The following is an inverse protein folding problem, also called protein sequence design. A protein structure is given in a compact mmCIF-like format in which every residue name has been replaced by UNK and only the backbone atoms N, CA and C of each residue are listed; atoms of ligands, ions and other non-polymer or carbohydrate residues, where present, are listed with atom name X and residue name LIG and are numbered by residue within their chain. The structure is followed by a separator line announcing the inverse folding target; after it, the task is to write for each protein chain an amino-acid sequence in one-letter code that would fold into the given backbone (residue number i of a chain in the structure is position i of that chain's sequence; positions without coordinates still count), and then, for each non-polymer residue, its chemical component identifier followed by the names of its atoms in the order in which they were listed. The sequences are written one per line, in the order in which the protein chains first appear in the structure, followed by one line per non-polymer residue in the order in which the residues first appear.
data_IF_812236299945
#
_entry.id   IF_812236299945
#
_cell.length_a   1.000
_cell.length_b   1.000
_cell.length_c   1.000
_cell.angle_alpha   90.00
_cell.angle_beta   90.00
_cell.angle_gamma   90.00
#
_symmetry.space_group_name_H-M   'P 1'
#
loop_
_entity.id
_entity.type
_entity.pdbx_description
1 polymer ?
#
# COMPACT_ATOMS: atom_id res chain seq x y z
N UNK A 1 -9.38 6.98 17.02
CA UNK A 1 -10.13 8.05 15.96
C UNK A 1 -9.26 7.67 14.90
N UNK A 2 -10.76 6.67 13.46
CA UNK A 2 -9.87 6.23 12.36
C UNK A 2 -11.04 6.46 11.84
N UNK A 3 -12.07 7.37 12.02
CA UNK A 3 -13.36 8.16 11.28
C UNK A 3 -12.95 9.28 10.43
N UNK A 4 -11.42 9.79 10.61
CA UNK A 4 -11.18 11.04 9.63
C UNK A 4 -10.52 10.41 8.23
N UNK A 5 -10.76 11.35 7.14
CA UNK A 5 -10.14 10.89 5.56
C UNK A 5 -9.04 11.43 5.75
N UNK A 6 -8.26 11.76 6.71
CA UNK A 6 -7.15 13.10 6.31
C UNK A 6 -6.02 11.83 5.56
N UNK A 7 -5.55 10.67 6.43
CA UNK A 7 -4.67 9.72 5.24
C UNK A 7 -4.81 9.59 4.03
N UNK A 8 -6.14 10.06 3.44
CA UNK A 8 -6.79 9.71 2.05
C UNK A 8 -6.59 10.94 1.64
N UNK A 9 -6.79 11.83 2.18
CA UNK A 9 -6.53 13.21 1.44
C UNK A 9 -5.42 13.63 1.14
N UNK A 10 -4.33 13.24 1.83
CA UNK A 10 -2.82 13.47 1.95
C UNK A 10 -2.55 12.90 1.03
N UNK A 11 -2.28 11.02 0.80
CA UNK A 11 -2.05 10.76 0.24
C UNK A 11 -2.27 10.91 -1.05
N UNK A 12 -3.54 11.20 -1.66
CA UNK A 12 -4.19 11.42 -2.83
C UNK A 12 -3.52 12.88 -3.30
N UNK A 13 -3.25 14.27 -2.39
CA UNK A 13 -2.73 15.46 -2.49
C UNK A 13 -1.27 14.76 -3.49
N UNK A 14 -0.29 14.33 -2.38
CA UNK A 14 0.86 13.94 -2.64
C UNK A 14 1.27 12.68 -3.88
N UNK A 15 0.23 11.91 -4.30
CA UNK A 15 -0.16 11.51 -5.77
C UNK A 15 -0.13 12.25 -6.40
N UNK A 16 -1.09 13.35 -6.79
CA UNK A 16 -1.47 14.08 -7.59
C UNK A 16 -0.57 14.88 -8.18
N UNK A 17 0.44 15.68 -6.83
CA UNK A 17 1.91 16.43 -6.71
C UNK A 17 3.19 15.44 -7.52
N UNK A 18 3.16 13.69 -7.48
CA UNK A 18 3.80 13.38 -7.74
C UNK A 18 3.89 13.26 -9.21
N UNK A 19 2.33 13.05 -9.93
CA UNK A 19 1.69 12.54 -10.77
C UNK A 19 2.17 14.38 -11.95
N UNK A 20 1.42 15.39 -11.24
CA UNK A 20 2.22 16.04 -11.96
C UNK A 20 3.87 16.65 -12.32
N UNK A 21 4.66 16.44 -11.39
CA UNK A 21 5.60 16.43 -11.54
C UNK A 21 6.47 15.12 -12.40
N UNK A 22 5.58 13.96 -13.00
CA UNK A 22 5.74 13.25 -13.24
C UNK A 22 5.92 13.76 -14.74
N UNK A 23 4.00 14.04 -14.82
CA UNK A 23 3.68 14.29 -16.00
C UNK A 23 4.94 15.83 -16.80
N UNK A 24 5.09 17.08 -16.12
CA UNK A 24 6.23 18.53 -16.36
C UNK A 24 7.61 17.69 -16.72
N UNK A 25 8.09 16.42 -15.93
CA UNK A 25 9.09 15.91 -16.44
C UNK A 25 9.02 15.26 -18.17
N UNK A 26 7.77 14.44 -18.49
CA UNK A 26 7.04 13.61 -19.50
C UNK A 26 6.97 14.79 -20.37
N UNK A 27 6.67 16.01 -20.52
CA UNK A 27 6.59 17.22 -21.42
C UNK A 27 7.86 18.20 -21.54
N UNK A 28 8.49 18.14 -20.74
CA UNK A 28 10.12 18.54 -20.72
C UNK A 28 11.24 17.64 -21.35
N UNK A 29 10.59 16.06 -21.50
CA UNK A 29 11.85 15.61 -22.29
C UNK A 29 10.90 15.38 -23.20
N UNK A 30 9.86 15.30 -23.80
CA UNK A 30 9.02 14.88 -24.93
C UNK A 30 8.83 13.14 -24.76
N UNK A 31 9.27 12.97 -23.94
CA UNK A 31 9.21 11.22 -23.56
C UNK A 31 8.45 10.55 -22.32
N UNK A 32 8.29 9.84 -22.03
CA UNK A 32 7.57 8.85 -20.65
C UNK A 32 8.69 8.62 -20.35
N UNK A 33 9.47 9.09 -19.34
CA UNK A 33 10.15 8.37 -18.47
C UNK A 33 10.56 7.13 -17.99
N UNK A 34 11.87 7.12 -18.72
CA UNK A 34 11.81 5.48 -18.60
C UNK A 34 12.48 4.57 -17.42
N UNK A 35 11.77 3.44 -17.09
CA UNK A 35 11.95 2.70 -16.02
C UNK A 35 13.85 2.80 -15.50
N UNK A 36 14.45 2.86 -16.49
CA UNK A 36 15.84 2.20 -16.37
C UNK A 36 16.94 4.09 -16.28
N UNK A 37 16.05 4.80 -16.74
CA UNK A 37 16.79 6.61 -16.39
C UNK A 37 16.54 6.58 -15.15
N UNK A 38 17.68 7.78 -14.67
CA UNK A 38 17.68 8.35 -13.68
C UNK A 38 16.39 8.70 -12.63
N UNK A 39 15.31 9.35 -13.09
CA UNK A 39 13.61 9.70 -12.35
C UNK A 39 13.15 8.76 -12.57
N UNK A 40 12.88 7.57 -13.62
CA UNK A 40 12.33 6.29 -13.43
C UNK A 40 12.81 5.53 -12.00
N UNK A 41 14.57 5.63 -12.32
CA UNK A 41 14.74 4.11 -11.48
C UNK A 41 14.70 4.68 -9.82
N UNK A 42 14.64 5.89 -9.59
CA UNK A 42 14.27 7.05 -8.81
C UNK A 42 13.06 6.81 -7.92
N UNK A 43 11.90 7.00 -8.64
CA UNK A 43 10.57 6.26 -8.42
C UNK A 43 10.27 5.16 -8.03
N UNK A 44 10.79 3.83 -8.95
CA UNK A 44 11.30 2.38 -8.32
C UNK A 44 11.74 2.30 -7.06
N UNK A 45 12.76 2.96 -6.75
CA UNK A 45 13.37 2.90 -5.40
C UNK A 45 12.38 3.40 -4.22
N UNK A 46 12.11 4.47 -4.09
CA UNK A 46 11.28 5.08 -3.55
C UNK A 46 10.15 4.41 -2.94
N UNK A 47 9.35 4.38 -4.12
CA UNK A 47 8.29 3.23 -4.42
C UNK A 47 8.22 2.09 -3.20
N UNK A 48 9.44 1.20 -3.74
CA UNK A 48 9.65 -0.43 -2.96
C UNK A 48 9.79 0.05 -1.48
N UNK A 49 10.49 1.32 -1.27
CA UNK A 49 11.35 1.36 0.05
C UNK A 49 9.97 2.00 0.73
N UNK A 50 8.69 2.71 0.19
CA UNK A 50 7.61 3.25 0.66
C UNK A 50 6.52 1.36 1.08
N UNK A 51 6.40 0.38 0.19
CA UNK A 51 5.70 -0.42 0.02
C UNK A 51 6.29 -1.11 0.97
N UNK A 52 7.67 -1.46 0.70
CA UNK A 52 8.63 -2.18 1.94
C UNK A 52 8.42 -1.75 4.27
N UNK A 53 8.44 -0.18 3.67
CA UNK A 53 8.02 0.00 5.16
C UNK A 53 6.42 -0.12 5.71
N UNK A 54 5.66 0.42 4.80
CA UNK A 54 4.16 -0.40 4.80
C UNK A 54 4.07 -1.91 5.44
N UNK A 55 4.65 -2.81 5.04
CA UNK A 55 4.47 -4.01 5.58
C UNK A 55 5.43 -4.15 7.23
N UNK A 56 6.81 -3.60 7.28
CA UNK A 56 7.64 -4.33 8.23
C UNK A 56 7.34 -3.21 9.56
N UNK A 57 6.74 -1.75 9.19
CA UNK A 57 6.67 -0.75 10.26
C UNK A 57 5.41 -0.90 11.11
N UNK A 58 4.32 -1.66 10.53
CA UNK A 58 3.04 -2.12 10.86
C UNK A 58 3.03 -3.47 11.86
N UNK A 59 3.99 -4.22 11.03
CA UNK A 59 3.80 -5.94 11.94
C UNK A 59 4.84 -5.65 12.76
N UNK A 60 6.54 -4.27 12.59
CA UNK A 60 6.89 -4.76 14.34
C UNK A 60 6.00 -3.65 14.93
N UNK A 61 5.27 -2.63 14.60
CA UNK A 61 4.43 -1.78 15.85
C UNK A 61 3.49 -2.51 16.48
N UNK A 62 2.99 -3.76 15.71
CA UNK A 62 1.99 -4.51 15.99
C UNK A 62 2.60 -5.59 17.08
N UNK A 63 3.39 -6.13 16.80
CA UNK A 63 4.69 -7.23 17.94
C UNK A 63 5.11 -5.93 19.10
N UNK A 64 5.34 -5.23 18.83
CA UNK A 64 6.09 -4.66 20.08
C UNK A 64 5.18 -4.32 20.81
N UNK A 65 4.97 -3.98 22.55
CA UNK A 65 4.34 -3.81 23.50
C UNK A 65 4.64 -2.09 23.49
N UNK A 66 5.51 -1.82 23.40
CA UNK A 66 6.29 -0.56 23.67
C UNK A 66 5.14 0.52 23.41
N UNK A 67 4.56 1.08 24.43
CA UNK A 67 3.54 2.33 24.07
C UNK A 67 4.44 3.92 23.95
N UNK A 68 5.68 3.94 23.46
CA UNK A 68 6.21 5.38 23.52
C UNK A 68 5.78 5.06 22.13
N UNK A 69 6.52 4.18 20.96
CA UNK A 69 6.21 4.41 20.06
C UNK A 69 4.72 5.49 19.24
N UNK A 70 4.17 5.68 20.06
CA UNK A 70 2.52 6.24 19.78
C UNK A 70 1.55 5.45 19.85
N UNK A 71 0.37 6.11 19.13
CA UNK A 71 -1.07 5.24 19.08
C UNK A 71 -1.22 4.36 17.90
N UNK A 72 -1.39 3.34 18.12
CA UNK A 72 -2.07 2.19 16.96
C UNK A 72 -2.78 2.67 15.74
N UNK A 73 -3.44 3.61 16.12
CA UNK A 73 -4.07 4.12 14.80
C UNK A 73 -3.16 5.07 14.33
N UNK A 74 -2.29 6.03 14.76
CA UNK A 74 -1.40 6.43 14.13
C UNK A 74 -0.73 5.90 12.76
N UNK A 75 0.25 4.87 13.39
CA UNK A 75 0.71 3.69 12.40
C UNK A 75 -0.29 2.99 11.48
N UNK A 76 -1.76 3.07 11.65
CA UNK A 76 -3.12 2.34 10.65
C UNK A 76 -2.82 3.44 9.55
N UNK A 77 -2.99 4.51 10.27
CA UNK A 77 -2.77 6.03 9.04
C UNK A 77 -1.41 5.99 8.22
N UNK A 78 -0.36 5.77 8.70
CA UNK A 78 0.79 5.85 8.23
C UNK A 78 0.76 4.54 7.53
N UNK A 79 0.29 3.37 7.11
CA UNK A 79 0.53 2.25 6.74
C UNK A 79 -0.36 2.29 5.51
N UNK A 80 -1.51 3.13 5.76
CA UNK A 80 -2.89 3.34 4.29
C UNK A 80 -1.92 4.26 3.66
N UNK A 81 -1.38 5.70 3.95
CA UNK A 81 -1.10 6.76 3.40
C UNK A 81 0.54 5.60 2.52
N UNK A 82 1.57 5.22 3.47
CA UNK A 82 2.23 4.46 2.29
C UNK A 82 2.23 3.21 1.27
N UNK A 83 1.32 2.84 1.86
CA UNK A 83 0.25 1.71 0.94
C UNK A 83 -0.22 2.08 -0.26
N UNK A 84 -0.41 3.87 -0.81
CA UNK A 84 -1.15 4.29 -1.51
C UNK A 84 0.10 4.45 -2.26
N UNK A 85 0.84 5.56 -1.79
CA UNK A 85 1.98 6.40 -2.40
C UNK A 85 2.70 5.62 -2.90
N UNK A 86 3.26 4.76 -2.14
CA UNK A 86 4.27 3.48 -2.63
C UNK A 86 4.11 2.97 -4.02
N UNK A 87 3.08 1.96 -4.06
CA UNK A 87 2.39 1.30 -5.20
C UNK A 87 2.34 3.28 -5.98
N UNK A 88 2.00 3.44 -5.98
CA UNK A 88 1.37 4.57 -7.07
C UNK A 88 2.95 4.99 -7.99
N UNK A 89 3.83 5.54 -7.09
CA UNK A 89 5.33 5.62 -7.77
C UNK A 89 5.48 4.12 -8.13
N UNK A 90 5.91 3.23 -7.64
CA UNK A 90 5.97 2.11 -8.65
C UNK A 90 5.14 1.56 -10.01
N UNK A 91 3.50 2.44 -9.98
CA UNK A 91 3.02 2.47 -10.94
C UNK A 91 3.93 2.97 -12.56
N UNK A 92 4.32 4.47 -12.02
CA UNK A 92 4.66 5.25 -12.49
C UNK A 92 5.93 5.29 -13.23
N UNK A 93 6.77 4.17 -12.35
CA UNK A 93 8.01 3.53 -12.93
C UNK A 93 8.17 2.31 -14.02
N UNK A 94 6.95 2.39 -14.14
CA UNK A 94 6.64 0.63 -15.26
C UNK A 94 6.81 1.34 -16.96
N UNK A 95 6.24 3.00 -16.87
CA UNK A 95 6.54 3.69 -18.10
C UNK A 95 5.13 3.26 -18.78
N UNK A 96 4.29 2.80 -18.29
CA UNK A 96 3.14 1.91 -19.07
C UNK A 96 3.39 0.83 -19.78
N UNK A 97 4.50 -0.02 -19.39
CA UNK A 97 4.89 -1.05 -19.92
C UNK A 97 4.84 -2.66 -18.67
N UNK A 98 3.71 -3.31 -19.47
CA UNK A 98 3.17 -4.26 -18.16
C UNK A 98 3.69 -5.63 -19.05
N UNK A 99 5.23 -5.70 -19.02
CA UNK A 99 5.55 -7.22 -19.53
C UNK A 99 5.87 -8.38 -18.61
N UNK A 100 6.33 -9.53 -18.89
CA UNK A 100 6.85 -10.46 -18.11
C UNK A 100 6.95 -10.01 -16.44
N UNK A 101 7.73 -10.42 -15.50
CA UNK A 101 7.76 -10.25 -14.34
C UNK A 101 7.03 -9.08 -13.64
N UNK A 102 7.68 -7.89 -14.19
CA UNK A 102 7.62 -7.14 -14.63
C UNK A 102 5.82 -6.09 -14.13
N UNK A 103 5.48 -6.94 -15.59
CA UNK A 103 3.33 -6.80 -15.20
C UNK A 103 3.00 -7.58 -14.42
N UNK A 104 3.73 -8.70 -13.93
CA UNK A 104 2.96 -9.44 -12.68
C UNK A 104 2.98 -8.60 -11.40
N UNK A 105 4.31 -8.84 -11.26
CA UNK A 105 4.27 -7.25 -9.95
C UNK A 105 3.55 -5.99 -10.04
N UNK A 106 2.83 -5.70 -11.04
CA UNK A 106 2.41 -4.30 -11.16
C UNK A 106 0.84 -4.94 -10.97
N UNK A 107 0.31 -6.09 -11.15
CA UNK A 107 -0.81 -6.51 -11.20
C UNK A 107 -1.28 -7.29 -10.04
N UNK A 108 -0.35 -7.52 -9.30
CA UNK A 108 0.00 -7.77 -7.73
C UNK A 108 -0.54 -6.76 -6.91
N UNK A 109 0.25 -5.60 -7.69
CA UNK A 109 0.40 -4.04 -6.16
C UNK A 109 -0.66 -3.39 -6.80
N UNK A 110 -1.36 -3.74 -7.85
CA UNK A 110 -2.84 -3.35 -8.11
C UNK A 110 -3.92 -3.96 -7.48
N UNK A 111 -3.91 -5.18 -7.01
CA UNK A 111 -4.64 -6.26 -6.41
C UNK A 111 -4.42 -5.50 -4.81
N UNK A 112 -2.97 -5.96 -4.61
CA UNK A 112 -3.01 -5.48 -3.00
C UNK A 112 -3.87 -4.39 -2.58
N UNK A 113 -3.38 -2.80 -3.34
CA UNK A 113 -4.21 -2.00 -2.86
C UNK A 113 -5.43 -1.94 -2.86
N UNK A 114 -6.40 -2.40 -3.97
CA UNK A 114 -7.46 -2.87 -4.06
C UNK A 114 -7.99 -3.29 -3.10
N UNK A 115 -7.26 -4.39 -2.09
CA UNK A 115 -7.71 -5.16 -1.30
C UNK A 115 -7.43 -4.76 0.28
N UNK A 116 -6.34 -3.88 0.06
CA UNK A 116 -6.46 -2.32 1.12
C UNK A 116 -7.83 -1.48 1.25
N UNK A 117 -8.24 -1.30 0.33
CA UNK A 117 -9.30 -0.24 0.21
C UNK A 117 -10.96 -1.10 0.95
N UNK A 118 -10.61 -2.52 0.27
CA UNK A 118 -11.29 -3.48 1.14
C UNK A 118 -11.38 -3.40 2.55
N UNK A 119 -10.45 -3.58 2.77
CA UNK A 119 -9.82 -3.84 4.43
C UNK A 119 -10.29 -2.27 5.43
N UNK A 120 -9.67 -1.30 5.05
CA UNK A 120 -10.31 -0.30 5.03
C UNK A 120 -11.86 0.28 5.59
N UNK A 121 -12.77 -0.44 4.45
CA UNK A 121 -14.38 -0.65 4.90
C UNK A 121 -14.54 -1.48 5.26
N UNK A 122 -14.35 -2.65 5.73
CA UNK A 122 -14.69 -3.49 6.50
C UNK A 122 -14.46 -2.82 8.38
N UNK A 123 -13.23 -2.62 8.26
CA UNK A 123 -12.30 -1.86 9.80
C UNK A 123 -13.37 -0.21 10.13
N UNK A 124 -13.41 0.65 8.98
CA UNK A 124 -14.78 1.70 9.53
C UNK A 124 -16.23 1.15 9.96
N UNK A 125 -16.55 -0.31 9.42
CA UNK A 125 -17.87 -0.55 9.69
C UNK A 125 -17.80 -0.90 11.30
N UNK A 126 -17.22 -1.38 11.69
CA UNK A 126 -17.14 -2.47 12.88
C UNK A 126 -17.29 -1.09 14.10
N UNK A 127 -18.32 -1.43 14.93
CA UNK A 127 -18.76 -0.22 16.00
C UNK A 127 -17.72 -0.66 17.07
N UNK A 128 -17.24 0.77 17.26
CA UNK A 128 -16.17 0.81 18.86
C UNK A 128 -17.17 0.62 19.92
N UNK A 129 -16.96 0.08 21.48
CA UNK A 129 -17.46 -0.34 22.64
C UNK A 129 -17.93 1.10 22.70
N UNK A 130 -17.66 2.43 23.01
CA UNK A 130 -17.46 3.84 23.51
C UNK A 130 -18.15 4.52 23.90
N UNK A 131 -19.29 4.20 23.40
CA UNK A 131 -20.56 5.23 22.97
C UNK A 131 -21.98 5.02 24.43
N UNK A 132 -21.34 3.79 24.97
CA UNK A 132 -22.42 3.76 26.36
C UNK A 132 -23.43 3.40 26.45
N UNK A 133 -24.51 3.54 24.81
CA UNK A 133 -25.94 3.95 24.94
C UNK A 133 -26.00 1.81 24.38
N UNK A 134 -26.60 1.72 24.98
CA UNK A 134 -27.73 0.15 25.09
C UNK A 134 -27.54 0.10 23.50
N UNK A 135 -27.07 -0.87 23.27
CA UNK A 135 -26.85 -1.63 21.47
C UNK A 135 -28.18 -2.24 21.73
N UNK A 136 -29.06 -2.19 21.05
CA UNK A 136 -30.35 -3.32 20.95
C UNK A 136 -29.61 -4.45 20.65
N UNK A 137 -29.30 -5.30 21.86
CA UNK A 137 -28.37 -6.24 22.49
C UNK A 137 -27.97 -7.83 21.12
N UNK A 138 -28.98 -8.12 21.02
CA UNK A 138 -29.02 -9.39 19.99
C UNK A 138 -28.76 -8.72 18.06
N UNK A 139 -28.98 -7.99 17.79
CA UNK A 139 -28.74 -7.67 16.19
C UNK A 139 -27.54 -7.18 15.97
N UNK A 140 -26.81 -6.01 16.89
CA UNK A 140 -25.47 -5.48 17.03
C UNK A 140 -24.62 -6.42 16.80
N UNK A 141 -24.61 -7.23 18.37
CA UNK A 141 -23.49 -8.65 18.50
C UNK A 141 -23.41 -9.38 17.37
N UNK A 142 -24.30 -9.39 16.77
CA UNK A 142 -24.60 -10.25 15.36
C UNK A 142 -23.87 -9.45 14.25
N UNK A 143 -23.82 -8.10 14.20
CA UNK A 143 -23.58 -7.16 13.14
C UNK A 143 -22.00 -6.91 13.48
N UNK A 144 -21.29 -7.17 14.88
CA UNK A 144 -20.51 -6.94 15.38
C UNK A 144 -19.49 -8.79 15.22
N UNK A 145 -20.29 -9.53 15.10
CA UNK A 145 -19.38 -10.53 14.70
C UNK A 145 -18.90 -11.35 13.33
N UNK A 146 -20.19 -10.87 13.03
CA UNK A 146 -19.90 -10.50 11.07
C UNK A 146 -18.78 -9.51 10.87
N UNK A 147 -18.82 -8.70 11.45
CA UNK A 147 -17.67 -7.39 10.65
C UNK A 147 -16.19 -8.29 11.37
N UNK A 148 -15.90 -8.60 12.25
CA UNK A 148 -14.62 -9.09 12.68
C UNK A 148 -14.41 -10.69 12.29
N UNK A 149 -15.57 -11.89 11.60
CA UNK A 149 -15.14 -12.03 10.75
C UNK A 149 -15.08 -12.09 9.58
N UNK A 150 -15.34 -11.62 8.94
CA UNK A 150 -14.83 -10.30 7.63
C UNK A 150 -13.62 -9.93 7.74
N UNK A 151 -13.63 -9.33 8.50
CA UNK A 151 -12.21 -8.60 8.84
C UNK A 151 -11.25 -9.85 8.80
N UNK A 152 -11.52 -11.04 9.66
CA UNK A 152 -10.71 -12.85 9.40
C UNK A 152 -10.45 -12.91 8.32
N UNK A 153 -11.28 -13.01 7.68
CA UNK A 153 -11.46 -13.75 6.09
C UNK A 153 -10.52 -12.58 5.80
N UNK A 154 -10.63 -11.31 5.11
CA UNK A 154 -9.64 -10.38 4.94
C UNK A 154 -8.22 -10.30 5.05
N UNK A 155 -7.71 -11.00 6.26
CA UNK A 155 -6.51 -10.99 6.46
C UNK A 155 -5.54 -12.07 6.20
N UNK A 156 -6.84 -13.03 6.12
CA UNK A 156 -6.09 -14.75 5.11
C UNK A 156 -6.16 -14.46 4.08
N UNK A 157 -6.20 -13.44 2.79
CA UNK A 157 -6.80 -13.17 1.65
C UNK A 157 -5.49 -11.80 1.44
N UNK A 158 -5.45 -10.71 2.43
CA UNK A 158 -4.32 -9.69 2.04
C UNK A 158 -3.00 -10.15 2.57
N UNK A 159 -2.84 -11.08 3.28
CA UNK A 159 -1.17 -11.24 3.66
C UNK A 159 -0.74 -11.84 2.78
N UNK A 160 -1.39 -13.52 1.71
CA UNK A 160 -0.54 -13.96 0.99
C UNK A 160 -0.16 -13.00 -0.01
N UNK A 161 -1.21 -12.48 -0.48
CA UNK A 161 -0.87 -11.11 -1.51
C UNK A 161 0.01 -10.45 -1.41
N UNK A 162 0.18 -9.62 -0.23
CA UNK A 162 1.59 -9.07 0.04
C UNK A 162 2.94 -9.84 0.06
N UNK A 163 2.73 -11.08 0.62
CA UNK A 163 3.86 -12.03 0.51
C UNK A 163 4.46 -12.79 -1.24
N UNK A 164 3.43 -12.92 -1.77
CA UNK A 164 3.33 -12.79 -3.32
C UNK A 164 3.76 -11.54 -4.11
N UNK A 165 3.68 -10.40 -3.90
CA UNK A 165 4.04 -9.11 -4.21
C UNK A 165 5.44 -8.67 -4.03
N UNK A 166 6.19 -9.05 -2.52
CA UNK A 166 7.19 -8.59 -2.70
C UNK A 166 8.18 -10.05 -2.88
N UNK A 167 7.75 -10.77 -3.46
CA UNK A 167 8.53 -12.12 -3.62
C UNK A 167 9.09 -11.68 -5.16
N UNK A 168 7.49 -11.38 -5.81
CA UNK A 168 7.73 -10.88 -7.66
C UNK A 168 8.65 -10.00 -7.52
N UNK A 169 8.54 -9.14 -6.69
CA UNK A 169 9.68 -7.59 -6.59
C UNK A 169 10.70 -7.91 -6.35
N UNK A 170 11.54 -9.05 -5.45
CA UNK A 170 12.44 -9.59 -5.73
C UNK A 170 13.02 -10.15 -6.63
N UNK A 171 12.13 -10.78 -6.98
CA UNK A 171 12.70 -11.55 -8.10
C UNK A 171 12.74 -10.79 -9.44
N UNK A 172 11.96 -9.75 -9.57
CA UNK A 172 12.66 -8.57 -10.52
C UNK A 172 13.48 -7.54 -10.40
N UNK A 173 13.69 -7.22 -8.97
CA UNK A 173 14.64 -6.36 -9.29
C UNK A 173 16.38 -7.57 -9.31
N UNK A 174 16.44 -8.87 -8.55
CA UNK A 174 17.41 -9.63 -9.09
C UNK A 174 17.40 -9.78 -10.06
N UNK A 175 16.91 -10.12 -11.12
CA UNK A 175 16.79 -10.18 -12.68
C UNK A 175 16.97 -8.76 -13.10
N UNK A 176 16.50 -7.66 -12.55
CA UNK A 176 17.32 -6.44 -13.36
C UNK A 176 18.42 -6.32 -13.27
N UNK A 177 18.92 -6.47 -12.18
CA UNK A 177 20.53 -6.42 -11.38
C UNK A 177 21.27 -7.41 -12.24
N UNK A 178 20.94 -8.92 -12.59
CA UNK A 178 21.19 -9.58 -12.82
C UNK A 178 21.67 -9.11 -14.19
N UNK A 179 21.13 -8.92 -15.48
CA UNK A 179 21.05 -9.04 -16.78
C UNK A 179 21.96 -7.46 -16.57
N UNK A 180 21.42 -6.34 -15.71
CA UNK A 180 22.19 -5.24 -15.62
C UNK A 180 23.96 -5.45 -15.78
N UNK A 181 24.67 -6.01 -14.81
CA UNK A 181 25.71 -6.17 -14.14
C UNK A 181 26.39 -7.72 -15.04
N UNK A 182 25.85 -8.57 -15.40
CA UNK A 182 26.34 -9.76 -15.82
C UNK A 182 25.86 -10.46 -16.93
N UNK A 183 24.95 -9.55 -17.90
CA UNK A 183 25.20 -9.96 -19.17
C UNK A 183 25.32 -8.89 -20.06
N UNK A 184 26.50 -8.03 -19.65
CA UNK A 184 26.54 -6.38 -20.59
C UNK A 184 28.40 -7.08 -21.05
#
# INVERSE_FOLDING_TARGET
MLRGYIELWLALITCVFIGVVYGLVALWSRAIPAASELFGHLLGITGFILMLLTETLYSLRKRSRNASLGRMSTWLKFHIYMGLVGPFMVLLHTSWKFNGIAGATTLLTAIIVFSGFVGRYIFTRIPRTLDGVEIDSGLSQAALKRARQMMSIWHTVHIPIGVALFISAFVHMGGALYYATLLK
#
